data_IF_120789983862
#
_entry.id   IF_120789983862
#
_cell.length_a   1.000
_cell.length_b   1.000
_cell.length_c   1.000
_cell.angle_alpha   90.00
_cell.angle_beta   90.00
_cell.angle_gamma   90.00
#
_symmetry.space_group_name_H-M   'P 1'
#
loop_
_entity.id
_entity.type
_entity.pdbx_description
1 polymer ?
#
# COMPACT_ATOMS: atom_id res chain seq x y z
N UNK A 1 -36.50 23.21 5.74
CA UNK A 1 -35.45 24.08 6.85
C UNK A 1 -34.41 22.87 6.62
N UNK A 2 -34.61 20.99 6.43
CA UNK A 2 -33.07 20.56 6.22
C UNK A 2 -32.08 20.76 5.39
N UNK A 3 -32.42 21.46 4.12
CA UNK A 3 -31.83 21.75 3.24
C UNK A 3 -30.88 22.40 3.49
N UNK A 4 -31.61 23.71 4.54
CA UNK A 4 -30.10 25.36 4.73
C UNK A 4 -28.63 24.65 6.05
N UNK A 5 -29.28 23.50 6.66
CA UNK A 5 -28.05 22.94 7.56
C UNK A 5 -27.60 22.24 6.93
N UNK A 6 -27.30 21.09 5.90
CA UNK A 6 -26.81 20.26 4.83
C UNK A 6 -26.06 21.73 4.50
N UNK A 7 -26.18 22.23 3.56
CA UNK A 7 -25.49 23.92 2.91
C UNK A 7 -24.37 24.22 4.08
N UNK A 8 -24.60 24.66 5.57
CA UNK A 8 -24.18 25.18 6.52
C UNK A 8 -22.63 23.64 7.06
N UNK A 9 -23.18 22.96 7.09
CA UNK A 9 -21.98 21.64 7.07
C UNK A 9 -21.05 21.49 5.99
N UNK A 10 -21.25 22.00 4.77
CA UNK A 10 -19.99 21.98 4.17
C UNK A 10 -19.34 22.62 4.23
N UNK A 11 -19.91 24.25 4.13
CA UNK A 11 -19.09 25.49 4.21
C UNK A 11 -18.37 25.45 5.75
N UNK A 12 -18.65 25.01 6.72
CA UNK A 12 -17.95 24.60 8.42
C UNK A 12 -17.03 23.49 7.82
N UNK A 13 -16.83 22.71 7.36
CA UNK A 13 -15.88 21.62 6.43
C UNK A 13 -14.93 22.52 5.80
N UNK A 14 -15.29 23.29 5.24
CA UNK A 14 -14.40 23.86 3.94
C UNK A 14 -13.82 25.19 4.99
N UNK A 15 -14.56 25.68 6.19
CA UNK A 15 -13.14 26.19 6.59
C UNK A 15 -12.19 25.83 7.68
N UNK A 16 -12.61 25.02 7.91
CA UNK A 16 -11.78 23.92 8.63
C UNK A 16 -10.03 23.37 8.10
N UNK A 17 -10.57 23.26 6.43
CA UNK A 17 -9.51 22.73 5.34
C UNK A 17 -8.83 23.97 5.21
N UNK A 18 -9.26 25.57 4.75
CA UNK A 18 -8.86 26.71 4.47
C UNK A 18 -8.15 27.42 5.88
N UNK A 19 -8.07 26.47 6.72
CA UNK A 19 -6.60 27.75 7.95
C UNK A 19 -5.77 27.50 8.29
N UNK A 20 -4.78 28.40 8.80
CA UNK A 20 -3.52 27.21 9.52
C UNK A 20 -4.12 27.01 10.37
N UNK A 21 -4.95 26.77 11.11
CA UNK A 21 -5.20 25.91 12.04
C UNK A 21 -5.69 24.73 11.76
N UNK A 22 -5.27 23.02 12.59
CA UNK A 22 -6.05 22.19 12.60
C UNK A 22 -7.32 22.06 12.56
N UNK A 23 -7.70 20.79 12.53
CA UNK A 23 -9.92 20.61 12.44
C UNK A 23 -9.93 21.02 14.24
N UNK A 24 -9.02 21.75 15.16
CA UNK A 24 -9.46 22.42 16.23
C UNK A 24 -10.95 22.91 16.40
N UNK A 25 -11.65 23.31 15.33
CA UNK A 25 -12.92 24.00 15.55
C UNK A 25 -14.61 23.38 14.75
N UNK A 26 -14.14 22.32 14.29
CA UNK A 26 -15.12 21.12 13.69
C UNK A 26 -15.57 20.27 14.89
N UNK A 27 -16.83 21.06 15.51
CA UNK A 27 -17.87 20.28 16.18
C UNK A 27 -17.74 18.49 16.15
N UNK A 28 -17.41 18.13 15.19
CA UNK A 28 -17.80 16.38 14.80
C UNK A 28 -16.53 15.54 14.92
N UNK A 29 -15.30 15.87 15.32
CA UNK A 29 -14.43 15.37 15.67
C UNK A 29 -14.22 14.75 17.35
N UNK A 30 -13.99 13.45 17.77
CA UNK A 30 -13.21 13.26 19.17
C UNK A 30 -12.03 13.86 19.52
N UNK A 31 -11.97 13.91 20.93
CA UNK A 31 -10.76 14.10 21.47
C UNK A 31 -9.42 13.05 20.78
N UNK A 32 -8.55 13.81 19.71
CA UNK A 32 -7.16 12.85 18.74
C UNK A 32 -6.48 13.78 19.01
N UNK A 33 -5.05 13.34 18.39
CA UNK A 33 -3.92 13.53 18.75
C UNK A 33 -3.12 14.19 17.35
N UNK A 34 -2.88 15.45 17.50
CA UNK A 34 -2.81 16.40 16.18
C UNK A 34 -1.65 15.37 15.56
N UNK A 35 -0.72 14.40 15.25
CA UNK A 35 -0.18 13.68 14.65
C UNK A 35 -0.67 12.97 14.18
N UNK A 36 -1.80 12.57 14.64
CA UNK A 36 -2.62 11.20 13.95
C UNK A 36 -3.71 11.69 13.17
N UNK A 37 -3.88 12.99 13.06
CA UNK A 37 -5.33 13.38 12.68
C UNK A 37 -3.93 13.92 11.22
N UNK A 38 -3.37 14.25 11.31
CA UNK A 38 -2.14 15.19 9.63
C UNK A 38 -1.83 13.52 8.89
N UNK A 39 -1.21 12.36 9.78
CA UNK A 39 -1.12 11.00 9.25
C UNK A 39 -2.08 10.60 8.32
N UNK A 40 -3.85 10.66 9.15
CA UNK A 40 -5.28 10.37 8.90
C UNK A 40 -5.29 11.35 7.36
N UNK A 41 -4.89 11.97 7.31
CA UNK A 41 -5.16 13.80 6.49
C UNK A 41 -4.45 13.12 4.82
N UNK A 42 -3.03 13.02 5.01
CA UNK A 42 -2.46 12.53 4.40
C UNK A 42 -2.98 11.04 3.73
N UNK A 43 -3.34 10.50 3.85
CA UNK A 43 -3.54 9.00 3.40
C UNK A 43 -5.12 9.27 3.06
N UNK A 44 -5.70 9.84 2.99
CA UNK A 44 -7.01 10.47 2.59
C UNK A 44 -6.60 10.98 1.03
N UNK A 45 -5.64 11.97 1.10
CA UNK A 45 -5.32 12.23 -0.23
C UNK A 45 -4.79 11.20 -1.31
N UNK A 46 -3.91 10.20 -0.40
CA UNK A 46 -3.20 8.68 -0.88
C UNK A 46 -4.44 7.98 -1.74
N UNK A 47 -6.13 7.86 -0.62
CA UNK A 47 -7.21 7.68 -1.36
C UNK A 47 -7.99 7.92 -2.04
N UNK A 48 -7.73 9.51 -1.73
CA UNK A 48 -8.49 10.11 -3.04
C UNK A 48 -7.73 10.28 -4.64
N UNK A 49 -6.86 9.91 -4.66
CA UNK A 49 -5.81 9.62 -5.81
C UNK A 49 -5.99 8.40 -6.48
N UNK A 50 -6.30 7.58 -5.60
CA UNK A 50 -6.38 6.12 -6.12
C UNK A 50 -8.24 6.19 -6.47
N UNK A 51 -8.85 6.50 -5.91
CA UNK A 51 -10.08 6.89 -6.12
C UNK A 51 -10.26 6.89 -7.57
N UNK A 52 -9.61 8.00 -7.86
CA UNK A 52 -9.94 8.72 -8.91
C UNK A 52 -9.22 8.03 -10.23
N UNK A 53 -7.92 7.25 -9.77
CA UNK A 53 -7.33 6.17 -10.73
C UNK A 53 -8.25 5.18 -11.30
N UNK A 54 -8.76 4.64 -10.20
CA UNK A 54 -10.02 3.88 -10.35
C UNK A 54 -11.16 4.27 -11.41
N UNK A 55 -11.64 5.39 -11.21
CA UNK A 55 -12.63 5.91 -12.05
C UNK A 55 -11.85 6.29 -13.47
N UNK A 56 -10.58 6.53 -13.86
CA UNK A 56 -10.15 6.57 -14.83
C UNK A 56 -9.76 5.34 -15.57
N UNK A 57 -9.42 4.06 -14.96
CA UNK A 57 -9.61 3.28 -15.70
C UNK A 57 -11.00 2.00 -16.25
N UNK A 58 -12.33 2.64 -15.92
CA UNK A 58 -13.30 2.14 -15.59
C UNK A 58 -13.63 1.95 -17.37
N UNK A 59 -13.91 1.22 -17.76
CA UNK A 59 -14.81 1.01 -19.55
C UNK A 59 -15.91 1.49 -19.85
N UNK A 60 -15.35 3.10 -19.96
CA UNK A 60 -16.84 3.94 -19.98
C UNK A 60 -16.64 5.68 -20.17
N UNK A 61 -15.29 5.77 -19.08
CA UNK A 61 -15.11 7.09 -19.03
C UNK A 61 -13.86 7.16 -20.01
N UNK A 62 -13.58 6.02 -21.12
CA UNK A 62 -12.45 6.26 -21.91
C UNK A 62 -13.04 7.74 -22.97
N UNK A 63 -14.28 7.81 -23.15
CA UNK A 63 -14.60 8.72 -24.72
C UNK A 63 -14.15 10.43 -23.91
N UNK A 64 -14.63 10.27 -22.68
CA UNK A 64 -13.91 11.74 -21.89
C UNK A 64 -12.62 12.00 -21.84
N UNK A 65 -11.40 10.66 -21.70
CA UNK A 65 -10.20 11.25 -21.48
C UNK A 65 -9.78 11.23 -23.53
N UNK A 66 -10.33 10.71 -24.01
CA UNK A 66 -10.03 11.10 -25.56
C UNK A 66 -10.01 12.69 -25.69
N UNK A 67 -10.36 13.11 -25.01
CA UNK A 67 -10.60 14.85 -25.61
C UNK A 67 -9.71 15.83 -24.60
N UNK A 68 -8.64 14.97 -24.18
CA UNK A 68 -7.47 15.78 -23.06
C UNK A 68 -6.45 15.53 -23.66
N UNK A 69 -5.86 17.16 -24.21
CA UNK A 69 -4.59 16.99 -25.03
C UNK A 69 -3.56 16.27 -24.51
N UNK A 70 -2.38 16.14 -25.40
CA UNK A 70 -1.37 15.41 -24.56
C UNK A 70 -1.57 13.25 -24.65
N UNK A 71 -2.33 12.91 -24.71
CA UNK A 71 -2.52 11.46 -24.89
C UNK A 71 -2.64 11.45 -26.38
N UNK A 72 -3.02 12.16 -27.56
CA UNK A 72 -3.13 11.59 -28.95
C UNK A 72 -2.21 11.92 -29.68
N UNK A 73 -1.39 13.59 -29.19
CA UNK A 73 -0.25 14.46 -29.92
C UNK A 73 1.03 14.40 -30.55
N UNK A 74 1.16 12.91 -30.00
CA UNK A 74 2.67 12.57 -30.25
C UNK A 74 3.06 11.48 -31.98
N UNK A 75 1.78 11.57 -32.36
CA UNK A 75 2.10 10.68 -33.82
C UNK A 75 2.42 11.63 -34.66
N UNK A 76 3.28 11.95 -34.51
CA UNK A 76 4.05 13.02 -35.50
C UNK A 76 4.37 11.90 -36.85
N UNK A 77 3.96 12.85 -37.79
CA UNK A 77 3.65 12.14 -39.24
C UNK A 77 5.17 11.99 -39.97
N UNK A 78 5.78 11.35 -39.86
CA UNK A 78 6.88 10.53 -40.63
C UNK A 78 6.67 10.15 -42.07
N UNK A 79 7.01 10.74 -42.91
CA UNK A 79 6.96 10.50 -44.33
C UNK A 79 5.42 10.35 -45.13
N UNK A 80 4.81 11.52 -44.36
CA UNK A 80 3.49 11.83 -45.13
C UNK A 80 2.46 10.69 -45.33
N UNK A 81 2.61 9.48 -44.70
CA UNK A 81 1.59 8.51 -44.71
C UNK A 81 0.69 8.76 -43.51
N UNK A 82 -0.09 9.08 -43.32
CA UNK A 82 -1.17 9.36 -42.62
C UNK A 82 -1.38 7.43 -41.56
N UNK A 83 -0.62 7.22 -41.05
CA UNK A 83 -1.03 5.87 -40.28
C UNK A 83 -2.16 6.18 -39.23
N UNK A 84 -3.19 6.01 -39.37
CA UNK A 84 -4.39 5.87 -38.73
C UNK A 84 -3.84 5.15 -37.63
N UNK A 85 -2.94 5.87 -36.92
CA UNK A 85 -2.50 4.55 -35.30
C UNK A 85 -4.13 4.70 -34.56
N UNK A 86 -4.49 3.59 -33.97
CA UNK A 86 -5.43 3.74 -33.01
C UNK A 86 -4.79 4.16 -31.45
N UNK A 87 -5.00 5.83 -31.87
CA UNK A 87 -4.33 5.99 -29.80
C UNK A 87 -5.61 5.69 -28.97
N UNK A 88 -6.63 5.14 -29.34
CA UNK A 88 -7.67 4.29 -28.04
C UNK A 88 -7.31 3.25 -27.45
N UNK A 89 -6.37 2.21 -27.84
CA UNK A 89 -5.67 1.04 -26.61
C UNK A 89 -4.99 1.65 -25.27
N UNK A 90 -5.59 1.22 -24.22
CA UNK A 90 -5.27 1.48 -22.83
C UNK A 90 -5.23 3.05 -22.24
N UNK A 91 -5.98 3.82 -22.70
CA UNK A 91 -6.27 5.12 -22.22
C UNK A 91 -6.02 5.33 -20.78
N UNK A 92 -6.97 4.39 -20.37
CA UNK A 92 -7.05 4.25 -19.02
C UNK A 92 -5.56 3.76 -18.05
N UNK A 93 -5.28 2.68 -18.75
CA UNK A 93 -3.63 2.85 -18.39
C UNK A 93 -2.60 4.12 -17.89
N UNK A 94 -2.33 4.38 -19.21
CA UNK A 94 -1.27 5.57 -19.14
C UNK A 94 -2.15 7.00 -18.63
N UNK A 95 -3.54 6.78 -18.09
CA UNK A 95 -4.27 7.70 -17.37
C UNK A 95 -3.81 7.67 -15.88
N UNK A 96 -3.56 6.66 -15.58
CA UNK A 96 -3.16 5.95 -13.86
C UNK A 96 -1.70 6.14 -13.95
N UNK A 97 -1.08 6.36 -15.19
CA UNK A 97 0.58 6.24 -14.57
C UNK A 97 0.75 8.00 -14.71
N UNK A 98 -0.19 9.10 -15.29
CA UNK A 98 -0.16 9.97 -14.62
C UNK A 98 -0.27 10.56 -13.60
N UNK A 99 -1.58 10.06 -13.12
CA UNK A 99 -1.84 10.13 -12.05
C UNK A 99 -1.53 9.29 -10.72
N UNK A 100 -0.35 8.45 -10.43
CA UNK A 100 0.44 7.86 -9.77
C UNK A 100 2.05 8.99 -10.13
N UNK A 101 2.08 9.56 -11.12
CA UNK A 101 2.82 10.40 -11.06
C UNK A 101 2.80 11.32 -10.40
N UNK A 102 1.82 11.94 -10.19
CA UNK A 102 1.27 13.18 -9.53
C UNK A 102 1.28 13.27 -8.07
N UNK A 103 0.86 11.30 -7.64
CA UNK A 103 0.81 11.51 -6.41
C UNK A 103 2.27 11.23 -5.59
N UNK A 104 2.66 10.89 -6.77
CA UNK A 104 4.30 10.42 -5.63
C UNK A 104 5.02 11.85 -6.08
N UNK A 105 4.93 12.44 -7.29
CA UNK A 105 5.37 13.94 -6.88
C UNK A 105 4.81 14.59 -5.43
N UNK A 106 3.52 14.70 -5.97
CA UNK A 106 3.09 15.72 -4.23
C UNK A 106 3.83 14.85 -3.01
N UNK A 107 3.97 13.41 -2.60
CA UNK A 107 4.09 13.15 -1.19
C UNK A 107 6.08 13.17 -1.25
N UNK A 108 6.43 13.18 -2.55
CA UNK A 108 8.42 13.60 -2.34
C UNK A 108 8.44 14.81 -2.03
N UNK A 109 7.35 15.95 -2.96
CA UNK A 109 7.92 17.32 -2.09
C UNK A 109 7.65 17.30 -0.72
N UNK A 110 6.67 16.81 -0.52
CA UNK A 110 6.36 16.58 1.46
C UNK A 110 7.21 15.84 2.36
N UNK A 111 8.31 14.76 1.38
CA UNK A 111 9.38 14.24 1.82
C UNK A 111 10.43 15.58 2.33
N UNK A 112 10.67 15.79 0.85
CA UNK A 112 12.07 16.87 1.22
C UNK A 112 11.36 18.25 1.95
N UNK A 113 9.90 18.81 1.76
CA UNK A 113 10.16 19.81 3.13
C UNK A 113 10.22 19.36 4.34
N UNK A 114 9.81 18.28 4.87
CA UNK A 114 9.61 17.91 5.81
C UNK A 114 10.85 17.07 6.80
N UNK A 115 12.13 17.52 5.83
CA UNK A 115 14.10 16.77 6.30
C UNK A 115 13.89 17.58 7.09
N UNK A 116 14.48 16.77 7.86
CA UNK A 116 15.15 17.13 9.66
C UNK A 116 14.43 17.71 10.46
N UNK A 117 12.45 17.88 10.44
CA UNK A 117 12.05 18.54 11.67
C UNK A 117 11.98 17.73 12.77
N UNK A 118 12.41 18.38 14.03
CA UNK A 118 12.79 17.57 15.01
C UNK A 118 11.06 17.59 16.50
N UNK A 119 10.95 19.18 15.96
CA UNK A 119 9.43 19.35 17.00
C UNK A 119 8.53 20.21 16.27
N UNK A 120 7.25 19.95 16.70
CA UNK A 120 6.15 21.14 16.33
C UNK A 120 6.35 22.57 16.22
N UNK A 121 7.10 22.77 16.89
CA UNK A 121 7.75 24.24 17.39
C UNK A 121 8.71 24.93 15.65
N UNK A 122 8.53 23.65 15.09
CA UNK A 122 9.44 24.40 13.89
C UNK A 122 8.49 25.06 12.87
N UNK A 123 8.75 26.03 12.18
CA UNK A 123 7.85 26.85 11.32
C UNK A 123 6.84 25.74 10.12
N UNK A 124 8.23 25.09 10.01
CA UNK A 124 7.69 23.65 8.61
C UNK A 124 6.76 22.71 9.01
N UNK A 125 6.47 22.47 10.72
CA UNK A 125 5.61 21.36 11.12
C UNK A 125 4.28 22.20 10.98
N UNK A 126 3.85 23.51 10.70
CA UNK A 126 2.84 24.00 10.98
C UNK A 126 2.24 23.76 9.25
N UNK A 127 3.07 23.64 8.44
CA UNK A 127 2.79 23.16 6.65
C UNK A 127 2.40 21.98 7.18
N UNK A 128 3.46 20.56 7.88
CA UNK A 128 2.67 19.23 8.04
C UNK A 128 1.48 19.34 8.12
N UNK A 129 1.28 20.25 9.84
CA UNK A 129 -0.37 19.78 10.41
C UNK A 129 -1.40 20.44 9.97
N UNK A 130 -1.51 21.78 9.37
CA UNK A 130 -2.03 22.47 8.86
C UNK A 130 -2.42 22.80 7.12
N UNK A 131 -2.72 23.97 6.78
CA UNK A 131 -2.78 24.20 5.21
C UNK A 131 -3.68 23.46 4.30
N UNK A 132 -4.68 22.38 4.57
CA UNK A 132 -5.04 21.61 4.24
C UNK A 132 -5.65 21.76 2.69
N UNK A 133 -6.47 23.11 2.88
CA UNK A 133 -7.05 23.41 1.41
C UNK A 133 -5.71 24.06 0.35
N UNK A 134 -5.05 24.14 0.68
CA UNK A 134 -3.54 24.47 -0.05
C UNK A 134 -2.88 23.44 -0.68
N UNK A 135 -3.14 22.34 0.35
CA UNK A 135 -2.14 21.03 -0.17
C UNK A 135 -2.80 20.22 -0.77
N UNK A 136 -4.34 20.22 -1.08
CA UNK A 136 -5.19 20.00 -2.28
C UNK A 136 -4.95 20.59 -3.77
N UNK A 137 -4.68 21.73 -3.20
CA UNK A 137 -4.85 22.59 -4.30
C UNK A 137 -3.54 22.42 -5.31
N UNK A 138 -2.20 22.30 -4.70
CA UNK A 138 -0.86 21.81 -5.14
C UNK A 138 -1.31 20.46 -5.61
N UNK A 139 -2.00 19.56 -4.87
CA UNK A 139 -2.28 18.19 -5.34
C UNK A 139 -2.61 18.39 -6.95
N UNK A 140 -3.57 18.97 -6.99
CA UNK A 140 -4.90 19.20 -8.44
C UNK A 140 -3.91 19.74 -9.34
N UNK A 141 -3.14 20.81 -9.16
CA UNK A 141 -2.27 21.69 -9.68
C UNK A 141 -0.76 20.61 -10.52
N UNK A 142 -0.52 19.56 -9.22
CA UNK A 142 0.62 18.74 -10.14
C UNK A 142 -0.06 17.60 -10.82
N UNK A 143 -1.47 17.47 -10.73
CA UNK A 143 -1.96 16.74 -11.66
C UNK A 143 -2.27 17.10 -13.30
N UNK A 144 -2.78 18.18 -12.78
CA UNK A 144 -3.24 18.91 -14.18
C UNK A 144 -1.93 19.12 -15.28
N UNK A 145 -0.74 19.66 -14.20
CA UNK A 145 0.29 19.22 -14.75
C UNK A 145 1.06 18.12 -15.57
N UNK A 146 1.11 16.89 -14.65
CA UNK A 146 1.05 15.50 -15.43
C UNK A 146 0.33 15.13 -16.26
N UNK A 147 -0.74 15.56 -16.58
CA UNK A 147 -1.57 15.34 -17.71
C UNK A 147 -1.40 16.02 -19.03
N UNK A 148 -0.38 17.46 -18.87
CA UNK A 148 0.03 17.62 -20.07
C UNK A 148 1.29 17.41 -20.42
N UNK A 149 2.06 16.09 -19.50
CA UNK A 149 3.30 15.57 -20.58
C UNK A 149 2.62 14.90 -21.50
N UNK A 150 3.11 14.63 -22.69
CA UNK A 150 3.10 14.00 -24.24
C UNK A 150 3.62 12.53 -23.87
N UNK A 151 2.83 11.55 -24.44
CA UNK A 151 2.92 10.13 -24.69
C UNK A 151 4.39 10.24 -25.66
N UNK A 152 5.30 8.99 -25.23
CA UNK A 152 6.54 8.64 -25.40
C UNK A 152 6.99 8.29 -24.01
N UNK A 153 8.74 7.98 -24.41
CA UNK A 153 9.28 7.21 -23.33
C UNK A 153 8.49 6.98 -21.58
N UNK A 154 7.90 8.04 -21.51
CA UNK A 154 7.22 8.55 -19.98
C UNK A 154 6.96 7.31 -19.32
N UNK A 155 5.56 6.95 -20.06
CA UNK A 155 5.04 5.27 -19.72
C UNK A 155 6.36 4.57 -19.19
N UNK A 156 6.86 3.89 -20.04
CA UNK A 156 7.86 3.23 -20.40
C UNK A 156 8.82 3.41 -19.06
N UNK A 157 9.28 4.84 -19.12
CA UNK A 157 10.23 5.04 -17.88
C UNK A 157 9.93 4.57 -16.23
N UNK A 158 8.44 5.49 -16.22
CA UNK A 158 7.67 5.65 -15.42
C UNK A 158 7.15 4.04 -14.74
N UNK A 159 7.22 2.73 -15.51
CA UNK A 159 6.86 1.76 -15.34
C UNK A 159 7.74 1.23 -14.32
N UNK A 160 9.55 1.39 -14.53
CA UNK A 160 10.87 0.75 -13.71
C UNK A 160 10.48 2.13 -12.46
N UNK A 161 9.90 2.63 -12.72
CA UNK A 161 9.86 3.56 -11.14
C UNK A 161 9.02 3.01 -10.52
N UNK A 162 7.83 2.50 -10.92
CA UNK A 162 6.88 2.02 -10.29
C UNK A 162 7.18 0.59 -9.47
N UNK A 163 7.89 0.06 -10.73
CA UNK A 163 8.52 -1.33 -10.32
C UNK A 163 9.67 -1.34 -8.78
N UNK A 164 10.01 -0.44 -8.86
CA UNK A 164 11.40 -0.39 -7.99
C UNK A 164 10.26 -0.22 -6.29
N UNK A 165 9.75 1.22 -6.56
CA UNK A 165 8.71 1.65 -5.29
C UNK A 165 7.63 0.33 -4.82
N UNK A 166 6.92 -0.62 -5.66
CA UNK A 166 6.45 -1.48 -5.45
C UNK A 166 7.14 -2.59 -4.30
N UNK A 167 8.46 -2.91 -5.44
CA UNK A 167 9.39 -4.16 -4.70
C UNK A 167 9.43 -3.36 -3.30
N UNK A 168 9.91 -2.13 -2.90
CA UNK A 168 9.93 -1.34 -1.53
C UNK A 168 8.61 -1.03 -0.62
N UNK A 169 8.05 -1.10 -1.35
CA UNK A 169 6.02 -1.05 -0.38
C UNK A 169 6.00 -2.26 -0.50
N UNK A 170 6.18 -3.19 -0.83
CA UNK A 170 6.10 -5.06 -0.71
C UNK A 170 6.58 -5.28 0.74
N UNK A 171 7.72 -4.61 0.90
CA UNK A 171 8.87 -5.07 1.75
C UNK A 171 8.22 -4.26 3.16
N UNK A 172 7.89 -3.26 3.28
CA UNK A 172 7.37 -2.30 3.71
C UNK A 172 6.12 -2.76 4.54
N UNK A 173 5.02 -3.10 3.49
CA UNK A 173 3.51 -3.65 3.92
C UNK A 173 3.89 -5.06 4.51
N UNK A 174 5.36 -5.93 4.14
CA UNK A 174 4.90 -6.89 4.89
C UNK A 174 5.63 -6.90 6.25
N UNK A 175 6.68 -5.55 6.81
CA UNK A 175 6.95 -5.25 8.28
C UNK A 175 5.55 -4.57 9.23
N UNK A 176 4.71 -3.63 8.33
CA UNK A 176 3.49 -3.35 8.71
C UNK A 176 2.46 -4.22 9.34
N UNK A 177 2.68 -5.46 8.33
CA UNK A 177 1.37 -6.96 8.69
C UNK A 177 2.09 -8.00 9.59
N UNK A 178 3.41 -7.89 10.18
CA UNK A 178 4.46 -8.28 10.99
C UNK A 178 3.92 -7.71 12.25
N UNK A 179 4.14 -6.25 12.23
CA UNK A 179 3.75 -5.80 13.47
C UNK A 179 2.16 -5.43 13.93
N UNK A 180 1.29 -5.31 12.81
CA UNK A 180 -0.51 -5.60 13.13
C UNK A 180 -0.31 -6.78 14.03
N UNK A 181 0.18 -8.32 13.41
CA UNK A 181 0.39 -9.64 13.97
C UNK A 181 0.48 -9.50 15.61
N UNK A 182 1.88 -9.11 15.58
CA UNK A 182 2.52 -8.62 17.40
C UNK A 182 1.52 -7.82 18.19
N UNK A 183 0.77 -6.89 17.67
CA UNK A 183 -0.12 -5.69 18.06
C UNK A 183 -1.37 -6.59 18.68
N UNK A 184 -2.12 -7.05 17.77
CA UNK A 184 -2.95 -8.02 17.66
C UNK A 184 -2.70 -9.13 19.01
N UNK A 185 -1.77 -9.88 18.68
CA UNK A 185 -1.56 -10.98 19.55
C UNK A 185 -1.30 -10.54 21.25
N UNK A 186 -0.45 -9.62 20.89
CA UNK A 186 -0.21 -9.14 22.35
C UNK A 186 -1.74 -8.54 23.01
N UNK A 187 -2.23 -7.64 22.06
CA UNK A 187 -3.51 -7.01 23.08
C UNK A 187 -4.87 -8.42 23.69
N UNK A 188 -4.48 -9.92 22.70
CA UNK A 188 -5.57 -10.80 22.70
C UNK A 188 -4.97 -11.25 24.62
N UNK A 189 -3.71 -11.63 24.55
CA UNK A 189 -3.08 -12.05 25.52
C UNK A 189 -3.23 -11.26 26.40
N UNK A 190 -3.11 -9.72 26.89
CA UNK A 190 -3.35 -8.89 27.93
C UNK A 190 -5.17 -9.15 27.88
N UNK A 191 -5.68 -8.98 27.26
CA UNK A 191 -7.00 -9.37 27.39
C UNK A 191 -7.49 -10.81 28.08
N UNK A 192 -6.64 -11.60 27.77
CA UNK A 192 -6.62 -13.07 28.32
C UNK A 192 -6.18 -13.29 29.73
N UNK A 193 -5.03 -12.32 30.44
CA UNK A 193 -4.80 -12.32 31.38
C UNK A 193 -5.62 -11.16 32.16
N UNK A 194 -6.44 -10.15 31.92
CA UNK A 194 -7.50 -9.49 32.44
C UNK A 194 -8.87 -10.18 32.79
N UNK A 195 -9.07 -10.94 31.57
CA UNK A 195 -10.34 -11.83 31.63
C UNK A 195 -10.43 -12.97 31.62
N UNK A 196 -11.21 -13.69 30.23
CA UNK A 196 -11.81 -14.82 30.85
C UNK A 196 -11.07 -15.63 29.64
N UNK A 197 -9.76 -15.93 30.24
CA UNK A 197 -8.42 -16.87 29.73
C UNK A 197 -8.25 -17.78 28.71
N UNK A 198 -9.07 -18.88 28.93
CA UNK A 198 -10.16 -19.29 28.14
C UNK A 198 -10.19 -19.53 26.78
N UNK A 199 -11.31 -18.38 26.83
CA UNK A 199 -11.76 -17.51 25.60
C UNK A 199 -10.99 -16.88 24.88
N UNK A 200 -9.99 -16.59 25.03
CA UNK A 200 -9.04 -15.55 24.24
C UNK A 200 -7.89 -16.43 23.43
N UNK A 201 -7.60 -16.83 24.59
CA UNK A 201 -6.62 -18.49 23.90
C UNK A 201 -7.37 -19.38 23.16
N UNK A 202 -8.80 -19.84 22.98
CA UNK A 202 -9.40 -20.03 22.10
C UNK A 202 -9.99 -19.57 20.64
N UNK A 203 -10.21 -18.02 20.94
CA UNK A 203 -9.82 -17.47 19.46
C UNK A 203 -8.57 -17.05 19.12
N UNK A 204 -7.68 -16.89 19.94
CA UNK A 204 -6.22 -16.82 19.29
C UNK A 204 -5.90 -17.73 18.18
N UNK A 205 -6.34 -19.04 19.00
CA UNK A 205 -5.88 -20.91 18.27
C UNK A 205 -6.62 -21.03 17.18
N UNK A 206 -8.25 -20.51 17.14
CA UNK A 206 -9.02 -20.67 15.99
C UNK A 206 -8.85 -19.42 14.44
N UNK A 207 -8.38 -18.74 15.28
CA UNK A 207 -7.74 -17.79 13.56
C UNK A 207 -6.57 -17.85 13.32
N UNK A 208 -5.18 -18.62 14.20
CA UNK A 208 -4.53 -19.26 13.77
C UNK A 208 -4.65 -20.29 12.52
N UNK A 209 -5.38 -21.48 13.14
CA UNK A 209 -6.07 -22.97 12.19
C UNK A 209 -6.61 -22.25 10.96
N UNK A 210 -7.45 -21.27 11.19
CA UNK A 210 -8.34 -20.36 10.09
C UNK A 210 -7.14 -20.05 8.42
N UNK A 211 -6.18 -19.18 9.25
CA UNK A 211 -5.26 -18.67 8.04
C UNK A 211 -4.29 -19.70 7.75
N UNK A 212 -3.85 -20.68 8.62
CA UNK A 212 -2.98 -21.85 7.98
C UNK A 212 -4.24 -23.04 6.84
N UNK A 213 -5.29 -23.26 7.61
CA UNK A 213 -6.31 -24.07 6.83
C UNK A 213 -6.34 -23.02 5.22
N UNK A 214 -6.68 -22.00 5.37
CA UNK A 214 -6.55 -20.82 4.03
C UNK A 214 -5.29 -20.97 3.22
N UNK A 215 -4.08 -21.02 4.27
CA UNK A 215 -3.24 -20.89 3.11
C UNK A 215 -3.36 -22.51 2.23
N UNK A 216 -2.81 -23.29 3.19
CA UNK A 216 -3.23 -24.61 2.45
C UNK A 216 -3.60 -24.96 1.74
N UNK A 217 -5.31 -24.43 1.52
CA UNK A 217 -6.20 -24.33 0.26
C UNK A 217 -5.94 -24.02 -1.11
N UNK A 218 -4.91 -22.49 -0.71
CA UNK A 218 -4.78 -21.41 -1.47
C UNK A 218 -3.32 -22.43 -2.23
N UNK A 219 -2.32 -23.04 -1.60
CA UNK A 219 -1.62 -23.63 -2.06
C UNK A 219 -2.20 -25.04 -3.04
N UNK A 220 -2.74 -25.43 -2.99
CA UNK A 220 -3.43 -26.38 -3.24
C UNK A 220 -4.11 -26.06 -4.50
N UNK A 221 -5.22 -24.96 -4.65
CA UNK A 221 -5.80 -24.05 -5.98
C UNK A 221 -4.26 -23.85 -6.84
N UNK A 222 -3.32 -23.30 -6.18
CA UNK A 222 -2.11 -22.89 -7.28
C UNK A 222 -1.61 -23.81 -7.77
N UNK A 223 -1.79 -24.77 -7.14
CA UNK A 223 -0.41 -26.31 -7.91
C UNK A 223 -1.88 -26.77 -8.90
N UNK A 224 -3.33 -26.87 -8.68
CA UNK A 224 -4.41 -27.32 -9.39
C UNK A 224 -4.43 -26.00 -10.89
N UNK A 225 -4.46 -25.26 -10.32
CA UNK A 225 -4.62 -23.92 -11.94
C UNK A 225 -3.48 -23.15 -12.51
N UNK A 226 -2.52 -22.94 -11.44
CA UNK A 226 -1.09 -22.36 -12.78
C UNK A 226 -0.16 -23.45 -12.79
N UNK A 227 0.09 -24.79 -12.48
CA UNK A 227 0.86 -25.69 -12.93
C UNK A 227 0.12 -26.66 -13.56
N UNK A 228 0.58 -27.68 -14.58
CA UNK A 228 0.33 -28.53 -15.66
C UNK A 228 1.56 -30.15 -15.36
N UNK A 229 0.97 -31.52 -15.21
CA UNK A 229 2.38 -32.36 -15.45
C UNK A 229 3.10 -31.71 -15.99
N UNK A 230 3.27 -31.76 -17.43
CA UNK A 230 4.07 -31.13 -18.65
C UNK A 230 4.07 -29.62 -18.68
N UNK A 231 5.35 -29.30 -18.50
CA UNK A 231 5.70 -27.38 -18.53
C UNK A 231 5.63 -27.30 -17.45
N UNK A 232 5.35 -25.51 -17.07
CA UNK A 232 5.36 -24.67 -16.44
C UNK A 232 6.01 -25.35 -14.59
N UNK A 233 7.33 -25.41 -15.49
CA UNK A 233 8.19 -25.97 -13.96
C UNK A 233 8.71 -23.98 -13.35
N UNK A 234 8.63 -23.38 -13.32
CA UNK A 234 8.58 -22.22 -12.55
C UNK A 234 7.63 -21.83 -11.82
N UNK A 235 6.38 -21.62 -12.56
CA UNK A 235 5.22 -21.92 -11.62
C UNK A 235 5.60 -23.21 -10.11
N UNK A 236 5.78 -23.95 -10.53
CA UNK A 236 5.91 -25.34 -9.48
C UNK A 236 6.98 -25.01 -8.82
N UNK A 237 8.16 -24.27 -9.35
CA UNK A 237 9.37 -23.95 -8.52
C UNK A 237 9.02 -22.93 -7.28
N UNK A 238 8.36 -22.25 -8.21
CA UNK A 238 8.02 -20.67 -7.18
C UNK A 238 7.05 -21.22 -5.75
N UNK A 239 5.67 -21.98 -6.03
CA UNK A 239 4.99 -22.60 -5.38
C UNK A 239 5.39 -23.59 -4.59
N UNK A 240 6.52 -24.15 -4.86
CA UNK A 240 7.02 -25.00 -3.86
C UNK A 240 8.34 -24.18 -2.80
N UNK A 241 8.95 -23.48 -3.32
CA UNK A 241 10.09 -22.42 -2.92
C UNK A 241 9.58 -22.05 -1.95
N UNK A 242 8.43 -21.15 -1.87
CA UNK A 242 7.56 -20.39 -0.58
C UNK A 242 6.87 -21.59 0.38
N UNK A 243 6.51 -22.18 -0.40
CA UNK A 243 5.91 -23.34 0.83
C UNK A 243 6.73 -23.71 1.71
N UNK A 244 8.26 -24.09 1.37
CA UNK A 244 9.29 -24.63 2.06
C UNK A 244 9.44 -23.50 2.73
N UNK A 245 10.06 -22.15 2.33
CA UNK A 245 10.62 -21.10 2.96
C UNK A 245 8.83 -20.98 4.54
N UNK A 246 7.89 -20.92 3.86
CA UNK A 246 6.88 -20.69 5.09
C UNK A 246 6.98 -21.95 6.13
N UNK A 247 7.11 -22.84 5.91
CA UNK A 247 7.11 -24.12 6.87
C UNK A 247 8.57 -24.10 7.61
N UNK A 248 9.60 -23.05 7.25
CA UNK A 248 10.85 -23.07 7.80
C UNK A 248 10.25 -22.43 8.90
N UNK A 249 9.94 -21.19 8.55
CA UNK A 249 9.66 -19.61 9.49
C UNK A 249 8.51 -20.49 10.36
N UNK A 250 7.35 -21.49 10.01
CA UNK A 250 6.46 -21.38 11.01
C UNK A 250 6.77 -22.46 12.15
N UNK A 251 8.21 -23.09 11.58
CA UNK A 251 8.72 -24.17 12.72
C UNK A 251 9.77 -23.22 13.78
N UNK A 252 10.71 -22.14 13.00
CA UNK A 252 10.90 -21.42 13.86
C UNK A 252 10.50 -20.50 14.40
N UNK A 253 9.18 -19.66 14.19
CA UNK A 253 8.59 -19.64 15.50
C UNK A 253 7.96 -20.23 16.36
N UNK A 254 7.91 -21.56 16.67
CA UNK A 254 7.64 -22.24 17.88
C UNK A 254 8.73 -22.89 18.56
N UNK A 255 10.38 -22.87 18.27
CA UNK A 255 11.29 -23.04 18.91
C UNK A 255 11.53 -22.62 20.55
N UNK A 256 11.46 -23.33 21.52
CA UNK A 256 11.38 -22.39 22.99
C UNK A 256 12.17 -21.92 23.10
N UNK A 257 13.35 -21.81 22.16
CA UNK A 257 14.76 -21.05 22.17
C UNK A 257 14.00 -19.86 21.92
N UNK A 258 13.49 -19.36 20.99
CA UNK A 258 12.99 -18.05 20.16
C UNK A 258 12.14 -17.80 21.09
N UNK A 259 10.98 -18.83 21.70
CA UNK A 259 10.08 -18.03 22.72
C UNK A 259 10.56 -17.62 23.84
N UNK A 260 11.77 -18.41 24.58
CA UNK A 260 12.28 -17.88 25.56
C UNK A 260 12.85 -16.54 24.97
N UNK A 261 13.58 -16.12 24.18
CA UNK A 261 13.94 -14.69 23.65
C UNK A 261 12.62 -13.94 22.95
N UNK A 262 12.04 -14.23 23.27
CA UNK A 262 11.00 -13.19 22.25
C UNK A 262 9.30 -14.03 22.88
N UNK A 263 8.64 -13.55 24.44
CA UNK A 263 7.69 -14.47 24.44
C UNK A 263 6.35 -14.19 24.21
N UNK A 264 6.48 -12.84 23.52
CA UNK A 264 5.29 -12.48 22.72
C UNK A 264 5.37 -13.23 21.23
N UNK A 265 6.07 -13.55 20.44
CA UNK A 265 6.20 -14.41 19.29
C UNK A 265 5.42 -15.56 19.31
N UNK A 266 4.62 -15.81 18.47
CA UNK A 266 3.27 -16.85 18.21
C UNK A 266 3.31 -17.40 17.12
N UNK A 267 2.48 -18.09 17.47
CA UNK A 267 2.41 -19.08 15.69
C UNK A 267 0.87 -17.95 15.13
N UNK A 268 0.01 -17.23 15.93
CA UNK A 268 -0.29 -16.20 15.01
C UNK A 268 0.28 -15.56 13.74
N UNK A 269 1.26 -14.76 14.39
CA UNK A 269 2.06 -14.29 13.55
C UNK A 269 2.57 -14.67 11.93
N UNK A 270 3.03 -16.33 12.10
CA UNK A 270 3.65 -17.09 11.16
C UNK A 270 2.95 -17.15 10.10
N UNK A 271 1.17 -17.55 10.89
CA UNK A 271 0.42 -18.00 9.60
C UNK A 271 -0.31 -16.66 9.27
N UNK A 272 -0.31 -15.38 9.85
CA UNK A 272 -0.59 -14.67 8.87
C UNK A 272 0.38 -14.41 7.76
N UNK A 273 1.76 -14.33 8.11
CA UNK A 273 2.78 -14.28 7.09
C UNK A 273 2.96 -15.19 6.18
N UNK A 274 2.23 -16.65 6.41
CA UNK A 274 2.57 -17.59 5.73
C UNK A 274 1.06 -17.22 4.67
N UNK A 275 0.34 -16.58 4.88
CA UNK A 275 -1.13 -16.60 4.47
C UNK A 275 -0.26 -15.17 3.36
N UNK A 276 -0.09 -14.56 3.82
CA UNK A 276 0.25 -13.12 2.91
C UNK A 276 1.49 -13.70 1.46
N UNK A 277 2.20 -14.59 2.23
CA UNK A 277 3.39 -14.88 1.34
C UNK A 277 2.51 -15.85 0.07
N UNK A 278 1.84 -16.46 0.19
CA UNK A 278 0.54 -17.29 -0.27
C UNK A 278 -0.15 -16.47 -1.53
N UNK A 279 -0.26 -15.46 -0.76
CA UNK A 279 -1.17 -14.51 -1.51
C UNK A 279 0.10 -13.34 -2.43
N UNK A 280 1.57 -13.50 -1.92
CA UNK A 280 2.16 -12.16 -2.94
C UNK A 280 2.69 -13.62 -4.08
N UNK A 281 2.49 -14.88 -3.51
CA UNK A 281 3.22 -15.79 -4.66
C UNK A 281 1.88 -15.88 -5.74
N UNK A 282 0.36 -15.98 -5.61
CA UNK A 282 -0.80 -16.10 -6.54
C UNK A 282 -0.12 -15.27 -7.51
N UNK A 283 -0.07 -13.93 -6.90
CA UNK A 283 -0.16 -12.41 -7.43
C UNK A 283 1.08 -11.84 -8.69
N UNK A 284 1.85 -13.14 -8.46
CA UNK A 284 3.15 -13.27 -9.32
C UNK A 284 2.97 -13.98 -10.31
N UNK A 285 2.06 -15.26 -10.20
CA UNK A 285 1.66 -16.31 -10.98
C UNK A 285 1.09 -16.22 -12.01
N UNK A 286 -0.33 -14.55 -11.19
CA UNK A 286 -0.82 -14.00 -12.08
C UNK A 286 -0.24 -13.38 -12.75
N UNK A 287 0.64 -12.97 -12.95
CA UNK A 287 1.63 -12.33 -14.45
C UNK A 287 2.75 -12.75 -15.07
N UNK A 288 2.36 -14.33 -15.03
CA UNK A 288 3.35 -15.24 -15.78
C UNK A 288 3.22 -14.62 -17.52
N UNK A 289 3.54 -14.90 -17.93
CA UNK A 289 2.98 -14.28 -19.56
C UNK A 289 3.59 -15.76 -20.35
N UNK A 290 2.25 -16.40 -19.90
CA UNK A 290 1.90 -17.77 -20.45
C UNK A 290 0.76 -18.08 -20.43
N UNK A 291 -0.03 -17.92 -21.40
CA UNK A 291 -1.41 -18.50 -21.25
C UNK A 291 -1.64 -20.12 -21.05
N UNK A 292 -0.75 -21.15 -21.43
CA UNK A 292 -0.27 -22.12 -21.08
C UNK A 292 -0.44 -22.23 -19.78
N UNK A 293 0.18 -21.80 -18.96
CA UNK A 293 0.39 -21.74 -17.38
C UNK A 293 -0.25 -20.89 -16.84
N UNK A 294 -0.76 -19.63 -17.19
CA UNK A 294 -1.54 -18.49 -16.71
C UNK A 294 -3.09 -18.68 -17.41
N UNK A 295 -4.12 -19.40 -16.58
CA UNK A 295 -5.40 -18.98 -17.00
C UNK A 295 -5.85 -17.57 -17.14
N UNK A 296 -5.46 -17.46 -15.99
CA UNK A 296 -5.94 -15.58 -15.62
C UNK A 296 -5.60 -14.67 -16.56
N UNK A 297 -4.20 -14.72 -17.22
CA UNK A 297 -3.88 -13.72 -18.29
C UNK A 297 -4.53 -12.45 -19.30
N UNK A 298 -5.14 -11.84 -18.59
CA UNK A 298 -5.75 -11.20 -20.18
C UNK A 298 -4.91 -10.85 -20.81
N UNK A 299 -5.28 -11.14 -22.16
CA UNK A 299 -4.73 -11.18 -23.60
C UNK A 299 -5.52 -10.33 -24.16
N UNK A 300 -5.45 -8.87 -23.96
CA UNK A 300 -6.01 -7.71 -25.03
C UNK A 300 -5.23 -7.53 -25.98
N UNK A 301 -5.92 -8.18 -27.46
CA UNK A 301 -5.18 -8.19 -28.17
C UNK A 301 -6.49 -7.44 -29.18
N UNK A 302 -5.63 -6.05 -29.81
CA UNK A 302 -6.52 -4.98 -30.19
C UNK A 302 -6.71 -5.42 -32.19
N UNK A 303 -6.30 -7.03 -32.09
CA UNK A 303 -6.85 -7.58 -33.51
C UNK A 303 -7.67 -8.70 -33.84
N UNK A 304 -8.18 -8.82 -32.58
CA UNK A 304 -9.17 -9.39 -32.38
C UNK A 304 -10.74 -9.26 -33.08
N UNK A 305 -10.57 -9.79 -34.40
CA UNK A 305 -11.69 -9.94 -35.45
C UNK A 305 -12.81 -10.28 -34.12
N UNK A 306 -13.94 -9.78 -34.75
CA UNK A 306 -15.35 -9.92 -34.07
C UNK A 306 -16.13 -11.41 -33.95
N UNK A 307 -15.08 -12.18 -33.33
CA UNK A 307 -15.95 -13.79 -33.29
C UNK A 307 -15.36 -13.99 -31.95
N UNK A 308 -15.38 -13.37 -30.98
CA UNK A 308 -14.93 -14.12 -28.87
C UNK A 308 -16.58 -13.30 -28.63
N UNK A 309 -17.45 -14.21 -28.80
CA UNK A 309 -18.50 -14.29 -28.02
C UNK A 309 -19.38 -14.29 -26.71
N UNK A 310 -18.16 -13.52 -25.73
CA UNK A 310 -17.59 -13.36 -24.39
C UNK A 310 -17.94 -12.33 -24.49
N UNK A 311 -18.46 -11.48 -23.40
CA UNK A 311 -18.08 -9.68 -23.01
C UNK A 311 -16.81 -9.70 -22.11
N UNK A 312 -16.06 -9.04 -22.55
CA UNK A 312 -14.94 -9.08 -21.52
C UNK A 312 -14.99 -8.15 -20.88
N UNK A 313 -15.95 -8.95 -19.52
CA UNK A 313 -16.18 -8.44 -18.13
C UNK A 313 -15.25 -8.13 -17.01
N UNK A 314 -14.12 -8.84 -17.43
CA UNK A 314 -12.98 -8.55 -16.19
C UNK A 314 -12.08 -7.74 -16.82
N UNK A 315 -12.29 -6.70 -16.26
CA UNK A 315 -11.21 -5.29 -16.38
C UNK A 315 -10.20 -5.40 -15.91
N UNK A 316 -10.40 -5.90 -14.03
CA UNK A 316 -9.38 -6.19 -13.50
C UNK A 316 -9.47 -7.48 -12.60
N UNK A 317 -7.87 -7.90 -12.66
CA UNK A 317 -7.81 -9.50 -11.94
C UNK A 317 -8.18 -9.40 -10.30
N UNK A 318 -8.42 -10.63 -9.89
CA UNK A 318 -8.87 -10.73 -8.59
C UNK A 318 -7.44 -10.72 -7.47
N UNK A 319 -6.25 -11.38 -8.08
CA UNK A 319 -5.02 -10.53 -7.25
C UNK A 319 -5.05 -9.31 -6.82
N UNK A 320 -5.36 -8.52 -7.54
CA UNK A 320 -5.34 -7.14 -7.75
C UNK A 320 -5.99 -6.05 -6.53
N UNK A 321 -7.44 -7.03 -6.55
CA UNK A 321 -8.87 -6.85 -5.36
C UNK A 321 -8.01 -6.99 -4.43
N UNK A 322 -7.54 -8.33 -4.09
CA UNK A 322 -7.34 -8.85 -2.51
C UNK A 322 -5.74 -7.79 -2.22
N UNK A 323 -5.14 -7.09 -3.39
CA UNK A 323 -4.10 -6.25 -2.84
C UNK A 323 -4.32 -4.71 -2.56
N UNK A 324 -5.54 -4.23 -3.45
CA UNK A 324 -6.29 -2.87 -3.19
C UNK A 324 -6.36 -3.13 -1.60
N UNK A 325 -7.04 -4.04 -1.44
CA UNK A 325 -7.56 -4.39 0.47
C UNK A 325 -6.89 -4.36 1.02
N UNK A 326 -5.54 -5.42 0.93
CA UNK A 326 -4.35 -5.18 1.84
C UNK A 326 -3.40 -4.07 1.93
N UNK A 327 -3.33 -2.95 0.59
CA UNK A 327 -2.83 -1.79 0.81
C UNK A 327 -3.64 -0.93 1.71
N UNK A 328 -4.92 -0.86 1.52
CA UNK A 328 -6.15 -0.17 2.06
C UNK A 328 -5.94 -0.21 3.75
N UNK A 329 -5.70 -1.22 4.52
CA UNK A 329 -5.77 -2.13 5.39
C UNK A 329 -4.21 -1.76 6.08
N UNK A 330 -2.71 -1.86 4.96
CA UNK A 330 -1.51 -1.70 5.49
C UNK A 330 -1.74 0.09 6.07
N UNK A 331 -2.10 0.86 4.82
CA UNK A 331 -1.96 2.20 4.66
C UNK A 331 -2.83 2.90 5.68
N UNK A 332 -4.01 2.51 6.29
CA UNK A 332 -4.57 2.84 7.41
C UNK A 332 -3.74 2.52 8.93
N UNK A 333 -3.48 1.34 8.54
CA UNK A 333 -2.54 1.22 9.82
C UNK A 333 -1.15 1.84 10.42
N UNK A 334 -0.32 1.98 8.83
CA UNK A 334 0.49 3.17 9.06
C UNK A 334 0.01 4.60 9.65
N UNK A 335 -0.85 5.19 9.85
CA UNK A 335 -1.41 6.11 10.20
C UNK A 335 -2.13 6.24 11.56
N UNK A 336 -2.87 5.57 11.96
CA UNK A 336 -3.14 5.00 13.01
C UNK A 336 -2.93 4.56 14.02
N UNK A 337 -1.31 4.07 13.61
CA UNK A 337 -0.46 2.69 14.45
C UNK A 337 0.11 3.89 15.86
N UNK A 338 0.07 3.47 16.95
CA UNK A 338 0.65 3.62 18.07
C UNK A 338 1.92 2.21 18.56
N UNK A 339 3.08 2.22 18.21
CA UNK A 339 3.46 1.17 17.92
C UNK A 339 4.56 0.46 19.23
N UNK A 340 4.07 -0.57 20.24
CA UNK A 340 4.57 -0.62 21.00
C UNK A 340 5.64 -2.02 21.01
N UNK A 341 5.94 -2.39 19.53
CA UNK A 341 7.16 -3.33 19.22
C UNK A 341 8.23 -2.13 18.69
N UNK A 342 9.64 -2.55 19.45
CA UNK A 342 10.83 -1.62 19.05
C UNK A 342 11.95 -2.06 18.58
N UNK A 343 12.07 -3.15 17.71
CA UNK A 343 12.04 -3.39 16.70
C UNK A 343 11.81 -2.91 15.13
N UNK A 344 9.99 -3.11 15.41
CA UNK A 344 9.71 -2.43 14.11
C UNK A 344 9.44 -0.75 14.00
N UNK A 345 9.70 -0.39 15.03
CA UNK A 345 9.40 1.25 15.35
C UNK A 345 11.06 1.45 14.65
N UNK A 346 12.23 0.77 14.90
CA UNK A 346 13.72 1.29 14.65
C UNK A 346 13.60 1.03 13.06
N UNK A 347 12.92 0.06 12.53
CA UNK A 347 12.53 -0.18 10.86
C UNK A 347 12.58 0.79 10.17
N UNK A 348 10.77 1.18 10.68
CA UNK A 348 10.07 2.43 10.65
C UNK A 348 10.27 3.65 11.14
N UNK A 349 11.90 3.63 11.17
CA UNK A 349 12.01 4.72 11.84
C UNK A 349 11.20 5.87 12.66
N UNK A 350 10.59 5.21 14.03
CA UNK A 350 9.86 5.58 14.78
C UNK A 350 10.09 5.88 16.17
N UNK A 351 11.43 5.40 16.30
CA UNK A 351 12.20 5.52 17.74
C UNK A 351 12.60 7.32 17.30
N UNK A 352 11.89 7.87 17.89
CA UNK A 352 12.66 9.22 19.04
C UNK A 352 11.92 10.05 20.04
N UNK A 353 12.10 9.64 21.18
CA UNK A 353 11.55 10.01 22.39
C UNK A 353 10.59 9.96 23.08
N UNK A 354 10.48 9.15 24.22
CA UNK A 354 10.16 9.55 25.68
C UNK A 354 9.43 10.36 25.80
N UNK A 355 8.56 10.81 24.73
CA UNK A 355 7.17 11.60 25.49
C UNK A 355 6.22 10.89 26.09
N UNK A 356 6.95 10.18 27.51
CA UNK A 356 5.60 9.53 28.08
C UNK A 356 4.59 10.03 28.40
N UNK A 357 3.14 10.37 27.82
CA UNK A 357 2.27 10.67 28.22
C UNK A 357 1.79 9.59 29.85
N UNK A 358 2.50 10.89 30.96
CA UNK A 358 2.19 10.04 32.40
C UNK A 358 0.97 10.32 32.31
N UNK A 359 -0.31 9.62 33.22
CA UNK A 359 -1.74 9.83 33.28
C UNK A 359 -1.91 10.83 33.74
N UNK A 360 -1.29 12.25 33.72
CA UNK A 360 -1.50 13.68 34.37
C UNK A 360 -1.69 14.89 33.85
N UNK A 361 -1.81 15.13 32.28
CA UNK A 361 -2.19 16.48 31.87
C UNK A 361 -3.67 16.94 31.38
N UNK A 362 -4.68 15.80 31.75
CA UNK A 362 -5.62 16.15 31.67
C UNK A 362 -6.54 17.62 32.81
N UNK A 363 -5.99 18.65 32.61
CA UNK A 363 -6.91 19.67 32.65
C UNK A 363 -6.00 21.02 32.81
N UNK A 364 -6.98 21.36 31.46
CA UNK A 364 -6.87 23.18 31.34
C UNK A 364 -7.42 23.38 30.00
N UNK A 365 -8.61 24.34 30.67
CA UNK A 365 -9.60 24.68 29.71
C UNK A 365 -10.10 25.26 28.65
N UNK A 366 -10.58 24.69 27.40
CA UNK A 366 -10.65 25.74 26.24
C UNK A 366 -11.47 24.78 25.64
N UNK A 367 -12.05 25.07 24.36
CA UNK A 367 -12.49 24.66 23.34
C UNK A 367 -11.53 24.27 22.29
N UNK A 368 -10.75 23.16 22.65
CA UNK A 368 -9.47 22.47 21.84
C UNK A 368 -9.36 20.59 21.92
N UNK A 369 -10.15 20.10 21.10
CA UNK A 369 -10.61 19.21 21.33
C UNK A 369 -9.41 17.95 20.72
N UNK A 370 -8.37 19.07 19.55
CA UNK A 370 -7.06 18.00 19.65
C UNK A 370 -5.54 18.94 20.09
N UNK A 371 -5.08 18.06 20.97
CA UNK A 371 -4.15 18.14 21.62
C UNK A 371 -2.54 18.23 20.69
N UNK A 372 -1.71 19.39 20.94
CA UNK A 372 -0.17 19.30 19.93
C UNK A 372 0.70 18.31 21.32
N UNK A 373 0.74 17.30 20.42
CA UNK A 373 1.70 16.00 20.77
C UNK A 373 2.82 16.05 20.45
N UNK A 374 3.49 16.86 19.85
CA UNK A 374 4.49 16.83 19.60
C UNK A 374 6.14 18.05 19.69
N UNK A 375 5.57 18.91 20.81
CA UNK A 375 5.78 19.83 21.26
C UNK A 375 7.15 19.78 21.59
N UNK A 376 7.70 18.88 22.22
CA UNK A 376 9.36 18.45 22.69
C UNK A 376 9.64 17.49 21.91
N UNK A 377 9.38 16.94 20.57
CA UNK A 377 9.81 15.96 19.95
C UNK A 377 8.39 15.51 19.14
N UNK A 378 9.21 15.43 18.06
CA UNK A 378 7.92 14.43 16.66
C UNK A 378 7.85 12.95 16.99
N UNK A 379 6.41 12.36 17.33
CA UNK A 379 6.48 11.69 17.51
C UNK A 379 6.45 10.32 16.31
N UNK A 380 6.80 10.37 15.34
CA UNK A 380 7.50 10.02 14.25
C UNK A 380 8.25 10.66 13.34
N UNK A 381 8.97 10.17 12.45
CA UNK A 381 9.88 10.83 11.36
C UNK A 381 9.12 11.17 10.16
N UNK A 382 8.67 12.56 9.67
CA UNK A 382 8.01 13.53 8.94
C UNK A 382 8.15 12.92 7.36
N UNK A 383 9.64 12.81 7.18
CA UNK A 383 10.05 12.92 6.05
C UNK A 383 10.19 10.94 5.51
N UNK A 384 10.28 10.17 6.70
CA UNK A 384 9.83 8.53 6.41
C UNK A 384 8.75 8.09 5.86
N UNK A 385 7.20 9.27 7.00
CA UNK A 385 6.00 8.72 6.66
C UNK A 385 5.74 9.15 5.21
N UNK A 386 6.28 10.43 4.54
CA UNK A 386 5.96 10.40 3.07
C UNK A 386 6.75 9.86 2.49
N UNK A 387 7.78 9.69 2.77
CA UNK A 387 8.65 8.20 1.87
C UNK A 387 7.53 6.91 1.77
N UNK A 388 7.26 6.78 2.72
CA UNK A 388 6.20 5.46 2.72
C UNK A 388 4.84 5.47 1.52
N UNK A 389 3.98 6.98 1.74
CA UNK A 389 2.95 7.05 1.20
C UNK A 389 3.35 7.37 -0.49
N UNK A 390 4.86 8.19 -0.08
CA UNK A 390 5.26 8.34 -2.11
C UNK A 390 5.31 6.42 -2.68
N UNK A 391 5.84 5.29 -1.97
CA UNK A 391 6.01 4.41 -2.16
C UNK A 391 4.73 3.62 -2.45
N UNK A 392 3.88 3.62 -1.53
CA UNK A 392 2.03 3.38 -1.32
C UNK A 392 1.83 4.12 -3.04
N UNK A 393 2.33 5.27 -3.42
CA UNK A 393 1.58 5.43 -4.51
C UNK A 393 1.89 4.97 -5.77
N UNK A 394 3.21 4.56 -5.56
CA UNK A 394 3.98 3.69 -6.69
C UNK A 394 3.48 2.14 -6.78
N UNK A 395 3.24 1.67 -5.58
CA UNK A 395 2.60 0.26 -5.91
C UNK A 395 1.45 0.49 -6.19
N UNK A 396 0.60 1.40 -5.69
CA UNK A 396 -1.31 1.70 -6.01
C UNK A 396 -1.29 1.64 -7.62
N UNK A 397 -0.16 2.41 -7.92
CA UNK A 397 -0.44 2.79 -9.92
C UNK A 397 0.23 1.07 -10.55
N UNK A 398 0.83 0.67 -10.13
CA UNK A 398 1.68 -0.90 -10.69
C UNK A 398 -0.03 -2.19 -10.56
N UNK A 399 -0.43 -1.83 -9.28
CA UNK A 399 -1.76 -2.37 -8.98
C UNK A 399 -2.69 -2.59 -10.04
N UNK A 400 -3.36 -1.24 -9.93
CA UNK A 400 -4.60 -0.75 -10.55
C UNK A 400 -3.99 -0.97 -12.13
N UNK A 401 -2.76 -1.54 -12.61
CA UNK A 401 -2.34 -1.56 -13.99
C UNK A 401 -2.25 -2.71 -14.50
N UNK A 402 -2.70 -3.54 -13.22
CA UNK A 402 -2.37 -5.03 -13.23
C UNK A 402 -0.75 -5.40 -13.72
N UNK A 403 0.42 -4.71 -13.54
CA UNK A 403 1.42 -4.64 -13.56
C UNK A 403 1.98 -5.03 -14.91
N UNK A 404 0.99 -4.40 -16.08
CA UNK A 404 1.40 -4.50 -17.25
C UNK A 404 2.42 -3.32 -17.82
N UNK A 405 2.75 -3.88 -18.91
CA UNK A 405 3.87 -2.61 -19.74
C UNK A 405 3.58 -2.47 -21.10
N UNK A 406 2.95 -1.34 -21.27
CA UNK A 406 2.71 -0.92 -22.66
C UNK A 406 3.86 -0.95 -23.55
N UNK A 407 3.42 -1.79 -25.13
CA UNK A 407 4.26 -2.37 -25.65
C UNK A 407 3.87 -1.01 -26.91
N UNK A 408 4.88 0.02 -26.90
CA UNK A 408 4.27 0.96 -28.06
C UNK A 408 4.09 0.80 -29.37
N UNK A 409 5.45 -0.80 -29.70
CA UNK A 409 5.55 -1.18 -31.05
C UNK A 409 4.17 -1.73 -31.79
N UNK A 410 3.30 -2.53 -30.84
CA UNK A 410 2.67 -3.51 -30.82
C UNK A 410 1.43 -3.15 -30.17
N UNK A 411 1.21 -1.48 -30.14
CA UNK A 411 -0.03 -1.24 -29.41
C UNK A 411 -0.76 -2.31 -28.16
N UNK A 412 0.14 -3.52 -27.23
CA UNK A 412 -0.54 -4.67 -26.44
C UNK A 412 -0.07 -4.41 -25.32
N UNK A 413 -0.72 -4.48 -24.33
CA UNK A 413 -0.26 -4.99 -22.94
C UNK A 413 -0.08 -6.09 -22.67
N UNK A 414 1.66 -6.28 -22.58
CA UNK A 414 2.58 -7.49 -21.90
C UNK A 414 2.77 -7.02 -20.60
N UNK A 415 2.26 -8.55 -20.30
CA UNK A 415 2.45 -8.79 -18.61
C UNK A 415 4.20 -9.55 -18.88
N UNK A 416 5.07 -8.56 -18.06
CA UNK A 416 6.26 -9.06 -18.15
C UNK A 416 6.54 -9.84 -16.65
N UNK A 417 8.24 -10.48 -17.30
CA UNK A 417 8.44 -11.32 -16.13
C UNK A 417 9.02 -11.05 -15.29
N UNK A 418 9.26 -9.32 -15.29
CA UNK A 418 9.91 -8.34 -14.38
C UNK A 418 8.74 -7.99 -13.06
N UNK A 419 7.17 -8.37 -13.66
CA UNK A 419 6.75 -7.84 -12.89
C UNK A 419 6.13 -9.16 -11.63
N UNK A 420 6.94 -10.78 -12.08
CA UNK A 420 6.54 -12.11 -11.38
C UNK A 420 8.02 -12.11 -10.65
N UNK A 421 9.06 -11.70 -10.96
CA UNK A 421 10.57 -11.76 -10.22
C UNK A 421 10.53 -10.58 -9.22
N UNK A 422 10.05 -9.75 -9.63
CA UNK A 422 9.98 -8.51 -8.20
C UNK A 422 8.78 -8.73 -7.37
N UNK A 423 7.74 -9.67 -7.48
CA UNK A 423 7.15 -10.09 -6.29
C UNK A 423 7.68 -11.21 -5.85
N UNK A 424 8.07 -12.49 -6.10
CA UNK A 424 8.24 -13.36 -5.69
C UNK A 424 10.29 -12.63 -4.82
N UNK A 425 10.82 -11.95 -5.45
CA UNK A 425 11.83 -11.70 -4.93
C UNK A 425 11.78 -10.84 -3.54
N UNK A 426 10.55 -9.94 -3.31
CA UNK A 426 10.18 -9.24 -2.38
C UNK A 426 9.26 -10.62 -1.34
N UNK A 427 9.17 -11.18 -1.91
CA UNK A 427 8.66 -12.56 -0.73
C UNK A 427 9.57 -13.23 -0.23
N UNK A 428 10.34 -13.14 -0.77
CA UNK A 428 11.53 -14.01 -0.16
C UNK A 428 12.60 -13.17 0.84
N UNK A 429 12.91 -11.53 0.23
CA UNK A 429 13.33 -11.06 0.92
C UNK A 429 12.41 -10.74 2.14
N UNK A 430 11.31 -10.75 1.92
CA UNK A 430 10.26 -10.42 3.32
C UNK A 430 10.24 -11.49 4.65
N UNK A 431 10.19 -12.44 3.61
CA UNK A 431 10.61 -14.05 4.76
C UNK A 431 11.88 -14.03 5.42
N UNK A 432 12.96 -13.51 4.95
CA UNK A 432 14.49 -13.13 5.09
C UNK A 432 13.83 -12.44 6.57
N UNK A 433 13.60 -11.08 6.28
CA UNK A 433 13.41 -10.11 7.21
C UNK A 433 12.47 -10.91 8.61
N UNK A 434 11.53 -11.46 8.38
CA UNK A 434 10.74 -11.85 9.29
C UNK A 434 11.83 -13.26 10.38
N UNK A 435 12.08 -14.14 9.36
CA UNK A 435 13.18 -14.67 10.00
C UNK A 435 14.12 -14.33 10.41
N UNK A 436 15.27 -13.05 10.28
CA UNK A 436 15.60 -12.18 10.87
C UNK A 436 15.20 -11.90 12.40
N UNK A 437 14.14 -11.30 12.26
CA UNK A 437 13.46 -10.65 13.46
C UNK A 437 13.34 -11.50 14.59
N UNK A 438 12.76 -12.69 14.08
CA UNK A 438 13.19 -14.02 15.30
C UNK A 438 14.57 -14.25 15.83
N UNK A 439 15.05 -14.45 15.21
CA UNK A 439 16.63 -15.03 15.17
C UNK A 439 17.79 -14.19 15.78
N UNK A 440 17.66 -12.86 15.38
CA UNK A 440 18.15 -11.77 15.46
C UNK A 440 18.64 -11.63 17.38
N UNK A 441 17.52 -11.87 17.99
CA UNK A 441 17.32 -11.51 19.55
C UNK A 441 18.00 -12.67 20.31
N UNK A 442 18.80 -13.71 19.50
CA UNK A 442 19.67 -14.97 19.76
C UNK A 442 20.99 -14.93 19.32
N UNK A 443 20.85 -14.45 18.28
CA UNK A 443 22.80 -14.33 18.13
C UNK A 443 23.21 -13.14 18.23
N UNK A 444 22.73 -11.92 18.63
CA UNK A 444 23.26 -11.31 19.03
C UNK A 444 22.97 -10.16 20.58
N UNK A 445 23.22 -11.30 21.49
CA UNK A 445 22.64 -10.73 22.52
C UNK A 445 23.26 -9.56 23.79
N UNK A 446 23.95 -9.39 22.89
CA UNK A 446 24.66 -7.65 23.51
C UNK A 446 24.21 -6.65 22.53
N UNK A 447 23.15 -6.35 22.02
CA UNK A 447 22.58 -5.63 21.04
C UNK A 447 21.00 -5.42 21.59
N UNK A 448 20.49 -4.06 22.30
CA UNK A 448 19.50 -3.76 22.63
C UNK A 448 18.55 -3.89 21.22
N UNK A 449 17.38 -4.73 22.08
CA UNK A 449 16.41 -4.98 20.56
C UNK A 449 14.99 -4.85 21.41
N UNK A 450 15.04 -4.39 22.75
CA UNK A 450 14.06 -4.12 23.37
C UNK A 450 13.71 -2.93 23.48
#
# INVERSE_FOLDING_TARGET
>A
MGACLGVCSLLSCVSCLCGSAPCLLCGCCPSAKNSTISRLLFTFFLFLGTLVSIIMIIPGVEKELHKLPGFCEGSGSVLGVQTNVDCSSFLGHKAVYRMGFAMAAFFCLFAVLMVCVRSSKDPRAALQNGFWFFKFLVLVGITVGAFYIPDGAFTSVWFYFGVVGSFLFILIQLVLLIDLAHSWSQRWLRNADEGSARGWYAALCSVTFIFYAASIAAVTLLYVYYTKPEGCTEGKAFISINLILCLIVSVVSILPKIQEAQPHSGLLQASLITLYTIYVTWAALANVPSQRCNPTLLVRNSTASATATEPLTAWWDAPSIVGLVIFILCTLFISLRSSDHPQVNKLMLTEESGAGAGPGAAEEGGVRRAYDNEQDGVSYNYTFFHLCLLLAALYIMMTLTNWYRPDESLQVLRSPWTAVWVKICSSWAGLLLYLWTLVAPLLLPDRDFS
#
